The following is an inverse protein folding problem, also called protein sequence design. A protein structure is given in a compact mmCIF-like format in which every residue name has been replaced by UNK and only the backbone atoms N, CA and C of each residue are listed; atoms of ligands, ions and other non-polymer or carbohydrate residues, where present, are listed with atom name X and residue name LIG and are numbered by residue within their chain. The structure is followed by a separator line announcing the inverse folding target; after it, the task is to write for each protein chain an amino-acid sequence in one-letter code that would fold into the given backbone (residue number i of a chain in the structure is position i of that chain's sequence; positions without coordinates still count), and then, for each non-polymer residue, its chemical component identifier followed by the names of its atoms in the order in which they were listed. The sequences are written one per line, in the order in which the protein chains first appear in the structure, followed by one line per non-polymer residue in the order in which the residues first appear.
data_IF_973230436690
#
_entry.id   IF_973230436690
#
_cell.length_a   1.000
_cell.length_b   1.000
_cell.length_c   1.000
_cell.angle_alpha   90.00
_cell.angle_beta   90.00
_cell.angle_gamma   90.00
#
_symmetry.space_group_name_H-M   'P 1'
#
loop_
_entity.id
_entity.type
_entity.pdbx_description
1 polymer ?
#
# COMPACT_ATOMS: atom_id res chain seq x y z
N UNK A 1 33.39 -16.37 9.49
CA UNK A 1 32.76 -17.40 10.04
C UNK A 1 33.77 -18.35 10.82
N UNK A 2 33.76 -19.10 11.75
CA UNK A 2 34.79 -19.58 12.97
C UNK A 2 35.35 -20.83 11.79
N UNK A 3 34.40 -21.00 11.01
CA UNK A 3 35.24 -22.77 10.05
C UNK A 3 34.93 -22.18 8.56
N UNK A 4 35.13 -23.00 7.58
CA UNK A 4 35.23 -22.98 6.44
C UNK A 4 34.03 -23.70 5.94
N UNK A 5 32.99 -23.49 5.17
CA UNK A 5 31.91 -23.90 4.86
C UNK A 5 32.53 -25.74 4.12
N UNK A 6 33.54 -25.73 3.87
CA UNK A 6 33.81 -26.96 2.97
C UNK A 6 34.61 -27.99 4.53
N UNK A 7 34.47 -27.20 5.84
CA UNK A 7 35.53 -28.36 6.78
C UNK A 7 33.69 -28.79 7.63
N UNK A 8 32.49 -28.30 7.13
CA UNK A 8 31.14 -28.51 7.90
C UNK A 8 30.23 -29.57 7.28
N UNK A 9 30.39 -30.57 8.15
CA UNK A 9 30.29 -32.05 7.80
C UNK A 9 28.72 -32.55 8.13
N UNK A 10 28.07 -31.73 9.37
CA UNK A 10 26.72 -31.49 10.19
C UNK A 10 25.87 -30.80 10.31
N UNK A 11 25.18 -29.79 9.81
CA UNK A 11 24.34 -28.94 10.45
C UNK A 11 22.57 -29.71 11.25
N UNK A 12 22.17 -29.21 12.16
CA UNK A 12 20.92 -29.63 12.39
C UNK A 12 20.64 -28.51 13.14
N UNK A 13 19.40 -27.81 12.24
CA UNK A 13 19.02 -26.44 13.01
C UNK A 13 17.49 -27.37 14.17
N UNK A 14 17.66 -27.03 14.72
CA UNK A 14 16.30 -26.81 15.94
C UNK A 14 15.18 -25.56 15.76
N UNK A 15 14.11 -26.17 16.36
CA UNK A 15 13.01 -25.36 16.20
C UNK A 15 12.73 -24.64 15.05
N UNK A 16 12.42 -25.25 13.58
CA UNK A 16 11.93 -24.84 12.59
C UNK A 16 10.70 -25.29 12.58
N UNK A 17 10.29 -23.94 12.10
CA UNK A 17 8.87 -23.93 11.82
C UNK A 17 8.85 -23.81 10.14
N UNK A 18 8.68 -24.94 9.64
CA UNK A 18 8.35 -25.33 7.97
C UNK A 18 7.15 -24.98 7.53
N UNK A 19 6.24 -24.49 7.95
CA UNK A 19 5.15 -23.96 7.82
C UNK A 19 4.48 -22.26 8.17
N UNK A 20 5.32 -21.69 8.82
CA UNK A 20 5.91 -20.25 9.02
C UNK A 20 5.32 -19.49 7.69
N UNK A 21 5.83 -20.29 6.49
CA UNK A 21 5.50 -19.07 5.21
C UNK A 21 4.27 -19.65 4.66
N UNK A 22 3.82 -20.78 4.93
CA UNK A 22 2.41 -21.38 4.13
C UNK A 22 1.19 -21.19 5.48
N UNK A 23 1.45 -20.98 6.55
CA UNK A 23 0.26 -21.23 7.97
C UNK A 23 -0.86 -19.84 7.36
N UNK A 24 -0.38 -18.55 6.77
CA UNK A 24 -1.24 -17.50 6.69
C UNK A 24 -1.45 -17.57 5.02
N UNK A 25 -2.21 -17.20 4.42
CA UNK A 25 -3.10 -17.40 3.56
C UNK A 25 -2.50 -15.86 2.45
N UNK A 26 -1.06 -15.22 2.48
CA UNK A 26 -1.20 -14.09 2.09
C UNK A 26 -0.82 -14.31 0.58
N UNK A 27 -1.71 -15.10 -0.21
CA UNK A 27 -2.02 -15.10 -1.33
C UNK A 27 -3.29 -13.65 -2.19
N UNK A 28 -2.87 -13.62 -3.67
CA UNK A 28 -3.71 -12.52 -4.06
C UNK A 28 -5.36 -12.41 -3.97
N UNK A 29 -5.50 -14.11 -3.94
CA UNK A 29 -6.87 -14.74 -3.65
C UNK A 29 -7.53 -14.03 -2.49
N UNK A 30 -6.70 -13.86 -1.21
CA UNK A 30 -7.04 -13.34 -0.19
C UNK A 30 -6.70 -12.27 -0.11
N UNK A 31 -6.36 -11.91 -0.53
CA UNK A 31 -6.26 -10.29 -0.66
C UNK A 31 -7.49 -9.50 -1.70
N UNK A 32 -7.48 -10.26 -2.54
CA UNK A 32 -8.71 -10.06 -3.37
C UNK A 32 -10.02 -10.22 -2.50
N UNK A 33 -10.18 -11.42 -1.79
CA UNK A 33 -11.62 -11.41 -0.74
C UNK A 33 -11.60 -10.43 -0.30
N UNK A 34 -10.90 -9.16 0.85
CA UNK A 34 -11.03 -8.25 1.13
C UNK A 34 -11.23 -7.23 0.56
N UNK A 35 -12.53 -7.07 0.18
CA UNK A 35 -12.97 -6.06 -0.89
C UNK A 35 -13.53 -4.78 -0.30
N UNK A 36 -12.72 -4.66 0.90
CA UNK A 36 -12.66 -2.84 1.62
C UNK A 36 -11.57 -2.62 0.55
N UNK A 37 -11.43 -2.46 -0.74
CA UNK A 37 -11.02 -0.87 -1.26
C UNK A 37 -11.48 -0.30 -0.91
N UNK A 38 -10.80 0.94 -0.53
CA UNK A 38 -11.58 2.44 -0.67
C UNK A 38 -12.28 2.74 -1.85
N UNK A 39 -13.10 2.50 -2.50
CA UNK A 39 -13.50 3.38 -3.69
C UNK A 39 -13.98 2.17 -4.36
N UNK A 40 -14.68 2.88 -5.67
CA UNK A 40 -15.44 1.61 -7.07
C UNK A 40 -14.19 1.14 -7.47
N UNK A 41 -13.87 0.19 -7.57
CA UNK A 41 -12.41 0.11 -8.84
C UNK A 41 -13.59 -1.13 -9.79
N UNK A 42 -14.20 -0.04 -11.09
CA UNK A 42 -14.12 -1.12 -12.14
C UNK A 42 -12.86 -1.38 -12.80
N UNK A 43 -12.50 -2.59 -12.19
CA UNK A 43 -11.69 -3.36 -12.67
C UNK A 43 -11.31 -2.77 -14.69
N UNK A 44 -10.09 -2.31 -14.74
CA UNK A 44 -10.08 -2.22 -16.48
C UNK A 44 -8.92 -3.63 -16.54
N UNK A 45 -8.83 -3.86 -17.87
CA UNK A 45 -8.05 -4.49 -18.54
C UNK A 45 -6.94 -4.15 -18.56
N UNK A 46 -5.85 -4.58 -17.92
CA UNK A 46 -4.20 -4.79 -18.21
C UNK A 46 -3.70 -4.52 -19.92
N UNK A 47 -3.70 -3.66 -19.89
CA UNK A 47 -2.66 -3.40 -21.20
C UNK A 47 -1.27 -3.13 -21.03
N UNK A 48 -0.48 -3.86 -22.08
CA UNK A 48 0.52 -3.53 -22.20
C UNK A 48 1.44 -2.08 -22.41
N UNK A 49 2.25 -2.02 -21.35
CA UNK A 49 2.86 -0.89 -20.73
C UNK A 49 4.19 -0.54 -22.35
N UNK A 50 3.55 0.40 -23.28
CA UNK A 50 4.25 0.58 -24.27
C UNK A 50 5.32 1.72 -24.08
N UNK A 51 5.55 2.24 -23.02
CA UNK A 51 6.29 3.07 -22.68
C UNK A 51 5.87 4.86 -22.92
N UNK A 52 4.99 5.41 -22.55
CA UNK A 52 4.58 6.36 -22.73
C UNK A 52 5.43 7.22 -23.96
N UNK A 53 5.19 7.63 -24.96
CA UNK A 53 6.02 8.74 -26.08
C UNK A 53 5.36 10.30 -24.84
N UNK A 54 6.58 10.23 -24.63
CA UNK A 54 6.87 11.73 -23.33
C UNK A 54 6.63 12.80 -24.35
N UNK A 55 5.24 13.08 -24.56
CA UNK A 55 4.75 14.78 -25.12
C UNK A 55 3.67 14.91 -25.32
N UNK A 56 2.34 14.09 -24.54
CA UNK A 56 0.73 14.39 -24.50
C UNK A 56 0.71 14.73 -22.80
N UNK A 57 0.74 16.04 -21.83
CA UNK A 57 0.58 16.41 -20.78
C UNK A 57 -1.36 16.40 -21.08
N UNK A 58 -2.24 15.99 -21.66
CA UNK A 58 -3.31 15.74 -22.20
C UNK A 58 -4.34 14.97 -21.83
N UNK A 59 -3.19 14.12 -20.19
CA UNK A 59 -4.12 13.30 -19.28
C UNK A 59 -5.41 14.10 -18.36
N UNK A 60 -6.75 14.02 -19.61
CA UNK A 60 -7.70 14.52 -18.37
C UNK A 60 -7.92 13.99 -17.30
N UNK A 61 -7.38 14.48 -16.27
CA UNK A 61 -7.76 13.94 -14.60
C UNK A 61 -9.02 13.82 -14.42
N UNK A 62 -9.94 13.06 -15.27
CA UNK A 62 -11.60 12.56 -14.91
C UNK A 62 -11.55 13.29 -13.01
N UNK A 63 -11.98 14.49 -13.16
CA UNK A 63 -12.36 15.26 -11.93
C UNK A 63 -13.41 14.83 -11.00
N UNK A 64 -13.60 13.47 -11.33
CA UNK A 64 -14.67 12.84 -10.34
C UNK A 64 -14.01 12.60 -9.61
N UNK A 65 -13.59 13.47 -8.69
CA UNK A 65 -13.27 13.55 -7.11
C UNK A 65 -14.02 12.81 -6.47
N UNK A 66 -15.69 12.31 -6.61
CA UNK A 66 -16.61 11.84 -6.34
C UNK A 66 -15.70 10.79 -4.75
N UNK A 67 -14.72 10.56 -4.76
CA UNK A 67 -14.31 10.21 -3.56
C UNK A 67 -13.75 10.59 -2.55
N UNK A 68 -13.50 12.48 -2.51
CA UNK A 68 -12.26 12.87 -1.92
C UNK A 68 -13.88 12.79 -0.44
N UNK A 69 -13.14 13.30 0.65
CA UNK A 69 -13.45 13.25 1.94
C UNK A 69 -13.47 14.60 1.99
N UNK A 70 -14.62 15.64 2.35
CA UNK A 70 -14.22 17.40 2.22
C UNK A 70 -12.90 16.86 3.61
N UNK A 71 -12.22 18.11 3.68
CA UNK A 71 -11.21 18.52 4.86
C UNK A 71 -11.59 18.02 6.54
N UNK A 72 -13.03 19.11 6.16
CA UNK A 72 -13.29 19.26 7.48
C UNK A 72 -13.99 17.85 8.42
N UNK A 73 -14.12 17.09 7.57
CA UNK A 73 -15.02 15.71 7.90
C UNK A 73 -13.81 14.62 8.33
N UNK A 74 -12.79 15.03 7.35
CA UNK A 74 -12.15 13.94 7.63
C UNK A 74 -11.32 14.26 8.65
N UNK A 75 -10.85 15.63 8.97
CA UNK A 75 -10.11 16.09 10.58
C UNK A 75 -10.86 15.96 11.63
N UNK A 76 -12.39 16.04 11.70
CA UNK A 76 -13.10 15.30 12.30
C UNK A 76 -12.76 13.93 12.82
N UNK A 77 -13.31 13.29 11.69
CA UNK A 77 -13.12 11.75 12.01
C UNK A 77 -11.56 11.34 12.60
N UNK A 78 -10.69 12.19 12.29
CA UNK A 78 -9.39 11.75 12.67
C UNK A 78 -9.49 12.28 14.55
N UNK A 79 -10.11 13.26 14.54
CA UNK A 79 -10.16 13.65 16.24
C UNK A 79 -10.99 12.94 17.17
N UNK A 80 -11.76 12.14 16.34
CA UNK A 80 -13.21 11.37 17.45
C UNK A 80 -12.21 9.74 17.46
N UNK A 81 -11.85 9.66 16.39
CA UNK A 81 -11.46 7.80 16.13
C UNK A 81 -10.25 7.56 16.61
N UNK A 82 -9.33 8.61 16.34
CA UNK A 82 -7.77 8.32 16.91
C UNK A 82 -7.14 9.22 17.75
N UNK A 83 -8.00 10.55 17.98
CA UNK A 83 -7.66 11.63 19.22
C UNK A 83 -6.75 12.74 18.09
N UNK A 84 -6.71 12.33 16.86
CA UNK A 84 -5.44 13.30 16.32
C UNK A 84 -5.83 15.14 15.91
N UNK A 85 -5.19 15.50 16.44
CA UNK A 85 -6.17 16.96 15.96
C UNK A 85 -4.99 17.63 14.44
N UNK A 86 -5.30 17.83 13.59
CA UNK A 86 -4.81 18.80 12.50
C UNK A 86 -4.22 19.64 12.92
N UNK A 87 -2.94 20.24 12.39
CA UNK A 87 -2.13 21.90 12.32
C UNK A 87 -2.14 21.99 11.20
N UNK A 88 -3.53 22.02 9.97
CA UNK A 88 -3.25 22.72 9.03
C UNK A 88 -3.87 23.94 9.02
N UNK A 89 -3.31 24.51 8.21
CA UNK A 89 -3.64 26.29 8.08
C UNK A 89 -3.38 26.23 6.17
N UNK A 90 -4.66 26.87 6.25
CA UNK A 90 -5.13 27.06 4.66
C UNK A 90 -3.70 28.01 3.85
N UNK A 91 -2.99 28.71 4.86
CA UNK A 91 -1.84 29.61 4.41
C UNK A 91 -1.21 29.14 3.53
N UNK A 92 -0.98 27.88 4.23
CA UNK A 92 0.15 26.90 4.10
C UNK A 92 1.89 27.58 4.43
N UNK A 93 1.76 28.60 4.92
CA UNK A 93 2.80 29.86 5.78
C UNK A 93 4.04 28.59 5.82
N UNK A 94 3.59 27.97 6.86
CA UNK A 94 5.31 27.15 6.69
C UNK A 94 5.88 26.70 5.88
N UNK A 95 5.19 26.48 4.87
CA UNK A 95 6.03 26.06 3.19
C UNK A 95 6.20 27.33 2.27
N UNK A 96 6.09 28.72 2.63
CA UNK A 96 6.12 29.87 1.81
C UNK A 96 7.43 30.53 2.93
#
# INVERSE_FOLDING_TARGET
MVFKPADVMLVHFRNVDFNYATKDKFTDSAIAMNSKVNGEHKEKVLQRWEGGDSNSDDYDLDSDMSNGWDPNEMFKFNEETYGVKTTYDSSLASYT
#
